data_IF_466448953480
#
_entry.id   IF_466448953480
#
_cell.length_a   1.000
_cell.length_b   1.000
_cell.length_c   1.000
_cell.angle_alpha   90.00
_cell.angle_beta   90.00
_cell.angle_gamma   90.00
#
_symmetry.space_group_name_H-M   'P 1'
#
loop_
_entity.id
_entity.type
_entity.pdbx_description
1 polymer ?
#
# COMPACT_ATOMS: atom_id res chain seq x y z
N UNK A 1 -14.26 26.19 15.80
CA UNK A 1 -12.94 26.58 16.42
C UNK A 1 -12.61 25.11 15.38
N UNK A 2 -11.78 25.59 14.52
CA UNK A 2 -11.29 24.43 13.80
C UNK A 2 -10.03 24.24 14.06
N UNK A 3 -9.82 23.25 14.82
CA UNK A 3 -8.85 22.55 15.58
C UNK A 3 -7.66 22.44 14.43
N UNK A 4 -6.64 23.19 14.51
CA UNK A 4 -5.24 22.57 13.50
C UNK A 4 -5.32 21.19 13.60
N UNK A 5 -5.10 20.59 12.81
CA UNK A 5 -5.12 19.02 12.61
C UNK A 5 -3.38 19.16 12.70
N UNK A 6 -3.40 18.43 14.14
CA UNK A 6 -1.87 17.64 14.08
C UNK A 6 -1.32 17.40 12.80
N UNK A 7 0.17 17.74 13.35
CA UNK A 7 1.01 17.35 12.10
C UNK A 7 1.51 16.04 12.38
N UNK A 8 2.22 14.84 11.55
CA UNK A 8 3.17 13.73 12.28
C UNK A 8 4.23 13.97 12.02
N UNK A 9 4.85 13.22 12.90
CA UNK A 9 6.15 13.42 13.44
C UNK A 9 6.30 12.65 12.10
N UNK A 10 7.79 13.49 11.32
CA UNK A 10 8.34 12.46 10.69
C UNK A 10 9.74 12.30 10.73
N UNK A 11 10.13 10.58 11.23
CA UNK A 11 11.33 10.32 11.22
C UNK A 11 12.20 9.00 10.57
N UNK A 12 12.95 8.86 10.79
CA UNK A 12 14.10 8.43 9.68
C UNK A 12 14.34 7.16 10.70
N UNK A 13 14.62 5.87 10.10
CA UNK A 13 14.57 4.37 10.54
C UNK A 13 15.82 3.99 10.20
N UNK A 14 16.94 3.81 10.15
CA UNK A 14 17.94 2.66 9.38
C UNK A 14 17.33 1.57 10.04
N UNK A 15 17.66 0.83 8.43
CA UNK A 15 16.71 -0.56 7.82
C UNK A 15 17.96 -1.32 7.09
N UNK A 16 18.76 -2.24 7.70
CA UNK A 16 20.06 -2.81 6.65
C UNK A 16 20.66 -1.58 6.16
N UNK A 17 21.18 -0.84 6.39
CA UNK A 17 22.10 0.67 6.53
C UNK A 17 21.43 1.33 5.72
N UNK A 18 20.49 1.46 5.35
CA UNK A 18 19.52 2.26 4.18
C UNK A 18 18.21 3.09 5.25
N UNK A 19 18.15 4.50 4.79
CA UNK A 19 17.23 5.12 5.66
C UNK A 19 16.18 5.20 4.92
N UNK A 20 15.36 4.75 5.97
CA UNK A 20 13.94 4.81 6.08
C UNK A 20 13.18 5.79 6.72
N UNK A 21 12.23 6.71 5.35
CA UNK A 21 10.89 7.12 6.18
C UNK A 21 9.87 7.29 6.64
N UNK A 22 9.39 7.54 7.71
CA UNK A 22 8.22 7.18 8.40
C UNK A 22 7.51 8.34 9.30
N UNK A 23 6.29 8.04 9.08
CA UNK A 23 5.47 9.06 10.25
C UNK A 23 4.71 8.49 11.04
N UNK A 24 4.56 9.25 12.35
CA UNK A 24 4.15 9.00 13.28
C UNK A 24 3.10 9.73 14.32
N UNK A 25 2.25 9.32 14.68
CA UNK A 25 1.28 10.09 15.49
C UNK A 25 0.56 9.39 16.40
N UNK A 26 0.16 10.14 17.61
CA UNK A 26 -0.82 9.21 19.10
C UNK A 26 0.42 8.08 19.48
N UNK A 27 0.05 8.74 20.93
CA UNK A 27 0.96 7.59 21.78
C UNK A 27 0.64 6.56 22.76
N UNK A 28 -1.06 6.23 22.16
CA UNK A 28 -1.92 5.37 23.12
C UNK A 28 -2.80 4.35 22.10
N UNK A 29 -3.00 3.30 22.66
CA UNK A 29 -3.72 2.60 21.66
C UNK A 29 -2.62 1.80 20.91
N UNK A 30 -3.41 0.53 20.55
CA UNK A 30 -2.81 -0.50 19.62
C UNK A 30 -1.85 0.06 18.57
N UNK A 31 -0.41 -0.74 17.91
CA UNK A 31 -0.11 0.18 17.02
C UNK A 31 -0.53 -0.38 15.49
N UNK A 32 -1.23 1.00 14.79
CA UNK A 32 -1.44 0.63 13.43
C UNK A 32 -0.63 1.52 12.93
N UNK A 33 0.15 0.27 11.31
CA UNK A 33 0.57 0.29 10.67
C UNK A 33 0.22 0.74 8.66
N UNK A 34 0.46 2.25 8.50
CA UNK A 34 -0.22 2.20 7.29
C UNK A 34 0.97 1.98 6.19
N UNK A 35 0.53 1.02 4.99
CA UNK A 35 1.53 0.72 3.87
C UNK A 35 1.10 1.37 2.83
N UNK A 36 1.18 2.25 1.99
CA UNK A 36 1.65 2.81 1.02
C UNK A 36 1.23 1.41 -0.33
N UNK A 37 0.75 2.04 -1.88
CA UNK A 37 0.48 1.65 -2.76
C UNK A 37 1.96 2.00 -3.67
N UNK A 38 1.88 1.71 -4.85
CA UNK A 38 2.92 1.89 -5.91
C UNK A 38 2.96 3.20 -6.54
N UNK A 39 4.11 3.81 -6.45
CA UNK A 39 4.66 5.04 -6.23
C UNK A 39 4.17 6.13 -5.49
N UNK A 40 3.22 5.79 -4.60
CA UNK A 40 3.24 6.19 -3.62
C UNK A 40 4.02 6.53 -2.32
N UNK A 41 3.89 7.88 -1.32
CA UNK A 41 4.42 7.48 0.07
C UNK A 41 4.03 7.61 1.26
N UNK A 42 4.45 7.58 2.14
CA UNK A 42 3.66 7.91 3.84
C UNK A 42 2.61 9.00 3.19
N UNK A 43 3.05 10.07 2.77
CA UNK A 43 1.80 10.98 2.69
C UNK A 43 0.60 10.97 2.01
N UNK A 44 0.50 9.74 0.90
CA UNK A 44 -0.93 8.59 1.19
C UNK A 44 -1.70 8.98 1.68
N UNK A 45 -0.98 9.05 3.19
CA UNK A 45 -1.84 8.57 4.32
C UNK A 45 -2.41 9.89 5.53
N UNK A 46 -1.97 11.12 4.97
CA UNK A 46 -2.19 12.13 5.93
C UNK A 46 -3.46 12.70 6.18
N UNK A 47 -4.73 12.42 5.35
CA UNK A 47 -5.86 12.32 5.68
C UNK A 47 -6.57 11.02 6.74
N UNK A 48 -5.36 10.27 7.24
CA UNK A 48 -6.13 8.83 8.09
C UNK A 48 -5.26 8.99 8.95
N UNK A 49 -3.98 9.36 9.38
CA UNK A 49 -2.69 9.60 10.17
C UNK A 49 -3.35 10.11 11.73
N UNK A 50 -4.07 11.59 11.23
CA UNK A 50 -4.78 12.08 12.47
C UNK A 50 -5.94 11.59 12.59
N UNK A 51 -6.88 11.07 12.29
CA UNK A 51 -7.59 10.59 12.55
C UNK A 51 -7.34 9.07 13.20
N UNK A 52 -6.58 8.39 13.14
CA UNK A 52 -5.86 7.03 13.95
C UNK A 52 -4.98 7.34 15.40
N UNK A 53 -4.54 8.16 15.09
CA UNK A 53 -3.65 8.96 16.11
C UNK A 53 -4.45 9.58 17.14
N UNK A 54 -5.91 9.78 17.62
CA UNK A 54 -7.04 10.44 18.39
C UNK A 54 -6.54 8.52 19.21
N UNK A 55 -6.98 7.56 18.88
CA UNK A 55 -7.18 6.61 19.82
C UNK A 55 -6.04 5.22 19.68
N UNK A 56 -5.28 4.95 18.64
CA UNK A 56 -3.91 4.38 18.10
C UNK A 56 -2.77 5.03 18.22
N UNK A 57 -1.47 4.12 18.37
CA UNK A 57 -0.40 4.58 17.85
C UNK A 57 -0.15 4.47 16.21
N UNK A 58 -0.50 5.50 16.06
CA UNK A 58 -0.72 5.72 14.04
C UNK A 58 0.98 5.82 13.44
N UNK A 59 1.17 5.21 12.41
CA UNK A 59 2.45 5.04 11.67
C UNK A 59 1.84 4.69 10.36
N UNK A 60 3.21 5.58 9.28
CA UNK A 60 2.97 5.56 7.81
C UNK A 60 4.66 5.27 7.48
N UNK A 61 4.94 3.99 6.72
CA UNK A 61 6.19 4.05 6.19
C UNK A 61 6.01 4.59 4.75
N UNK A 62 7.67 4.96 4.44
CA UNK A 62 7.72 4.80 2.86
C UNK A 62 8.65 3.52 3.11
N UNK A 63 7.99 2.52 1.77
CA UNK A 63 9.12 1.47 1.87
C UNK A 63 10.24 1.74 0.74
N UNK A 64 10.85 0.52 1.43
CA UNK A 64 12.27 0.87 0.75
C UNK A 64 12.19 1.04 -1.12
N UNK A 65 12.91 2.14 -1.49
CA UNK A 65 12.86 2.13 -3.08
C UNK A 65 11.37 3.25 -3.63
N UNK A 66 10.48 3.58 -2.39
CA UNK A 66 9.34 4.80 -2.72
C UNK A 66 9.66 5.79 -1.73
N UNK A 67 8.97 6.52 -2.07
CA UNK A 67 8.48 8.07 -0.97
C UNK A 67 9.76 8.81 -0.68
N UNK A 68 10.70 9.44 0.07
CA UNK A 68 11.94 10.06 0.21
C UNK A 68 12.71 8.85 1.16
N UNK A 69 12.37 7.53 1.23
CA UNK A 69 13.29 6.58 2.13
C UNK A 69 14.00 6.34 0.58
N UNK A 70 15.39 5.81 1.09
CA UNK A 70 16.19 5.59 0.11
C UNK A 70 15.78 4.59 -0.63
N UNK A 71 16.70 4.59 -1.86
CA UNK A 71 16.52 4.14 -3.42
C UNK A 71 17.94 3.33 -3.93
N UNK A 72 18.38 2.16 -3.39
CA UNK A 72 19.48 1.84 -3.96
C UNK A 72 19.25 1.10 -5.53
N UNK A 73 20.54 0.66 -5.91
CA UNK A 73 20.34 0.24 -7.18
C UNK A 73 19.69 -1.17 -7.05
N UNK A 74 18.86 -1.58 -8.08
CA UNK A 74 17.69 -2.80 -8.06
C UNK A 74 18.97 -4.08 -8.14
N UNK A 75 18.96 -4.81 -7.08
CA UNK A 75 19.44 -6.26 -7.39
C UNK A 75 20.76 -5.62 -6.69
N UNK A 76 20.84 -4.61 -5.64
CA UNK A 76 22.46 -4.45 -5.33
C UNK A 76 22.13 -3.42 -4.17
N UNK A 77 22.49 -3.86 -2.63
CA UNK A 77 22.22 -5.52 -2.04
C UNK A 77 21.05 -6.13 -2.08
N UNK A 78 20.16 -5.35 -2.54
CA UNK A 78 18.78 -5.96 -2.29
C UNK A 78 17.48 -6.12 -3.51
N UNK A 79 16.79 -7.13 -3.66
CA UNK A 79 16.20 -6.44 -5.01
C UNK A 79 14.43 -6.27 -4.04
N UNK A 80 13.76 -5.57 -5.31
CA UNK A 80 12.50 -5.08 -5.03
C UNK A 80 11.43 -5.89 -5.23
N UNK A 81 11.27 -6.69 -4.49
CA UNK A 81 10.34 -8.17 -4.11
C UNK A 81 9.28 -7.51 -3.30
N UNK A 82 8.15 -8.39 -2.96
CA UNK A 82 7.30 -8.35 -1.97
C UNK A 82 7.50 -9.37 -0.67
N UNK A 83 8.62 -9.92 -0.66
CA UNK A 83 9.25 -10.88 0.19
C UNK A 83 10.28 -9.71 1.04
N UNK A 84 10.62 -9.05 0.83
CA UNK A 84 11.49 -7.69 0.51
C UNK A 84 11.32 -6.74 1.66
N UNK A 85 10.02 -6.30 0.86
CA UNK A 85 8.93 -5.36 1.78
C UNK A 85 8.20 -5.99 3.23
N UNK A 86 7.98 -6.94 2.80
CA UNK A 86 7.24 -7.94 3.77
C UNK A 86 8.35 -7.99 4.92
N UNK A 87 9.32 -8.15 4.71
CA UNK A 87 10.46 -8.94 5.68
C UNK A 87 10.82 -6.74 6.14
N UNK A 88 11.23 -5.90 5.87
CA UNK A 88 11.11 -4.35 5.94
C UNK A 88 9.54 -4.13 6.64
N UNK A 89 8.66 -4.57 6.78
CA UNK A 89 7.74 -4.11 7.56
C UNK A 89 7.82 -5.35 8.89
N UNK A 90 7.90 -6.61 9.08
CA UNK A 90 8.25 -7.14 10.24
C UNK A 90 9.26 -6.49 10.85
N UNK A 91 10.46 -6.04 10.35
CA UNK A 91 11.52 -5.63 11.08
C UNK A 91 10.74 -4.63 11.74
N UNK A 92 10.36 -3.71 10.89
CA UNK A 92 9.83 -2.51 11.23
C UNK A 92 9.12 -2.18 12.64
N UNK A 93 8.06 -3.34 12.76
CA UNK A 93 7.33 -3.64 14.11
C UNK A 93 7.99 -4.13 15.08
N UNK A 94 9.70 -4.89 15.29
CA UNK A 94 9.91 -5.33 16.24
C UNK A 94 10.97 -4.11 16.37
N UNK A 95 12.05 -3.20 15.94
CA UNK A 95 12.56 -2.45 16.32
C UNK A 95 12.42 -0.98 16.02
N UNK A 96 11.06 -0.61 15.56
CA UNK A 96 10.76 0.67 15.72
C UNK A 96 9.24 0.52 16.64
N UNK A 97 8.35 0.14 16.77
CA UNK A 97 7.20 -0.43 17.73
C UNK A 97 7.00 -1.09 18.21
N UNK A 98 8.05 -2.01 17.92
CA UNK A 98 8.40 -2.65 19.63
C UNK A 98 7.71 -3.98 20.01
N UNK A 99 6.34 -3.95 19.59
CA UNK A 99 5.01 -4.87 19.62
C UNK A 99 4.24 -5.51 18.12
N UNK A 100 3.45 -6.20 18.21
CA UNK A 100 2.85 -6.50 17.20
C UNK A 100 1.71 -5.30 17.01
N UNK A 101 1.08 -5.03 15.58
CA UNK A 101 0.63 -4.31 15.00
C UNK A 101 -0.55 -4.59 14.19
N UNK A 102 -1.57 -4.19 13.26
CA UNK A 102 -2.18 -3.44 12.58
C UNK A 102 -1.59 -3.26 11.90
N UNK A 103 -2.34 -3.88 10.21
CA UNK A 103 -1.79 -3.32 9.27
C UNK A 103 -2.77 -2.77 8.17
N UNK A 104 -2.49 -1.46 7.92
CA UNK A 104 -3.47 -0.52 6.69
C UNK A 104 -3.20 -0.64 5.72
N UNK A 105 -3.19 -1.46 4.44
CA UNK A 105 -2.38 -0.83 3.36
C UNK A 105 -3.31 -0.79 2.13
N UNK A 106 -2.77 -0.13 0.78
CA UNK A 106 -3.58 -0.12 -0.23
C UNK A 106 -3.21 -0.91 -1.19
N UNK A 107 -3.28 -1.18 -2.23
CA UNK A 107 -2.79 -1.50 -3.66
C UNK A 107 -2.05 -2.60 -3.84
N UNK A 108 -0.73 -2.63 -3.92
CA UNK A 108 0.60 -3.21 -3.59
C UNK A 108 0.60 -3.60 -2.09
N UNK A 109 0.38 -2.62 -2.01
CA UNK A 109 1.14 -2.19 -0.21
C UNK A 109 0.09 -3.50 0.83
N UNK A 110 -1.31 -4.16 0.31
CA UNK A 110 -1.95 -5.00 0.86
C UNK A 110 -1.46 -6.45 0.13
N UNK A 111 -0.59 -6.78 -0.17
CA UNK A 111 0.06 -7.92 -0.85
C UNK A 111 1.73 -7.60 0.19
N UNK A 112 2.10 -6.62 0.21
CA UNK A 112 3.31 -6.36 1.23
C UNK A 112 2.82 -7.09 2.86
N UNK A 113 1.37 -6.39 2.78
CA UNK A 113 1.19 -6.50 4.28
C UNK A 113 0.59 -7.81 4.21
N UNK A 114 0.07 -8.79 3.35
CA UNK A 114 -0.26 -10.26 3.61
C UNK A 114 1.46 -11.04 4.36
N UNK A 115 2.24 -10.62 2.82
CA UNK A 115 3.68 -10.80 3.45
C UNK A 115 3.84 -10.99 4.42
N UNK A 116 4.08 -10.00 5.06
CA UNK A 116 4.40 -9.70 6.39
C UNK A 116 3.65 -10.40 7.65
N UNK A 117 2.36 -10.78 6.78
CA UNK A 117 1.55 -11.60 7.95
C UNK A 117 2.21 -13.18 8.25
N UNK A 118 2.59 -13.46 6.72
CA UNK A 118 2.63 -15.06 6.87
C UNK A 118 4.34 -14.55 7.34
N UNK A 119 4.81 -14.40 7.14
CA UNK A 119 6.78 -14.19 7.59
C UNK A 119 6.73 -13.89 8.69
N UNK A 120 6.21 -12.96 9.55
CA UNK A 120 6.18 -12.95 10.94
C UNK A 120 4.64 -12.87 11.33
N UNK A 121 4.49 -14.03 11.61
CA UNK A 121 2.67 -13.69 12.30
C UNK A 121 2.91 -13.59 13.61
N UNK A 122 3.62 -13.37 14.04
CA UNK A 122 4.00 -12.91 15.88
C UNK A 122 3.71 -10.88 15.76
N UNK A 123 4.25 -11.03 14.81
CA UNK A 123 4.20 -9.11 14.54
C UNK A 123 2.70 -8.81 14.14
N UNK A 124 1.94 -9.30 13.41
CA UNK A 124 0.92 -8.94 12.95
C UNK A 124 -0.27 -9.38 12.90
N UNK A 125 -1.00 -8.20 13.94
CA UNK A 125 -2.18 -8.61 14.98
C UNK A 125 -4.10 -8.69 14.13
N UNK A 126 -3.62 -8.07 12.56
CA UNK A 126 -4.57 -8.25 11.45
C UNK A 126 -4.12 -7.05 10.12
N UNK A 127 -4.62 -7.69 9.25
CA UNK A 127 -4.48 -6.97 7.89
C UNK A 127 -6.06 -6.05 7.58
N UNK A 128 -5.90 -5.13 7.44
CA UNK A 128 -6.67 -4.19 6.30
C UNK A 128 -6.72 -3.70 5.23
N UNK A 129 -7.21 -4.31 4.06
CA UNK A 129 -6.73 -4.29 2.85
C UNK A 129 -7.50 -3.45 1.89
N UNK A 130 -7.20 -2.47 1.63
CA UNK A 130 -8.14 -1.31 0.94
C UNK A 130 -7.53 -1.30 -0.77
N UNK A 131 -8.45 -1.83 -1.56
CA UNK A 131 -8.26 -2.12 -3.23
C UNK A 131 -6.97 -2.67 -3.42
N UNK A 132 -6.91 -3.72 -3.02
CA UNK A 132 -5.52 -4.59 -3.20
C UNK A 132 -5.38 -5.08 -4.37
N UNK A 133 -4.17 -4.82 -5.18
CA UNK A 133 -3.34 -5.01 -6.51
C UNK A 133 -3.69 -6.57 -7.11
N UNK A 134 -4.65 -6.84 -7.47
CA UNK A 134 -4.72 -7.97 -8.36
C UNK A 134 -3.33 -8.62 -9.25
N UNK A 135 -2.47 -7.39 -9.52
CA UNK A 135 -1.67 -7.95 -10.10
C UNK A 135 -1.73 -8.12 -11.51
N UNK A 136 -2.34 -7.44 -12.57
CA UNK A 136 -2.89 -8.16 -14.04
C UNK A 136 -1.48 -8.20 -14.76
N UNK A 137 -0.70 -7.93 -14.31
CA UNK A 137 0.76 -7.87 -15.44
C UNK A 137 1.71 -9.28 -15.19
N UNK A 138 1.14 -10.10 -13.78
CA UNK A 138 1.60 -11.07 -13.41
C UNK A 138 1.59 -12.32 -14.52
N UNK A 139 2.78 -13.34 -14.33
CA UNK A 139 2.54 -13.88 -15.61
C UNK A 139 1.53 -15.13 -15.52
N UNK A 140 1.55 -15.46 -14.42
CA UNK A 140 0.07 -16.27 -14.05
C UNK A 140 -1.15 -15.62 -14.36
N UNK A 141 -1.50 -14.59 -15.09
CA UNK A 141 -2.75 -14.01 -15.21
C UNK A 141 -2.38 -13.45 -16.24
N UNK A 142 -1.84 -13.50 -17.38
CA UNK A 142 -1.03 -13.15 -18.47
C UNK A 142 -1.98 -13.89 -19.51
N UNK A 143 -2.95 -14.82 -19.46
CA UNK A 143 -3.61 -15.20 -20.29
C UNK A 143 -4.88 -14.55 -19.95
N UNK A 144 -5.57 -14.13 -19.01
CA UNK A 144 -6.96 -13.45 -18.66
C UNK A 144 -6.87 -11.95 -19.93
N UNK A 145 -5.47 -11.56 -19.92
CA UNK A 145 -5.21 -10.16 -20.55
C UNK A 145 -5.70 -10.28 -22.18
N UNK A 146 -6.23 -9.37 -22.90
CA UNK A 146 -6.64 -9.81 -24.05
C UNK A 146 -5.60 -9.84 -25.32
N UNK A 147 -5.28 -10.85 -25.99
CA UNK A 147 -4.34 -11.27 -27.16
C UNK A 147 -3.30 -10.66 -27.29
N UNK A 148 -3.62 -9.22 -27.76
CA UNK A 148 -2.82 -7.98 -28.43
C UNK A 148 -1.60 -7.87 -27.31
N UNK A 149 -2.67 -7.33 -26.10
CA UNK A 149 -1.83 -6.72 -24.96
C UNK A 149 -0.67 -7.93 -24.22
N UNK A 150 -1.10 -9.30 -24.58
CA UNK A 150 -0.04 -10.63 -24.26
C UNK A 150 1.21 -10.63 -25.24
N UNK A 151 1.18 -10.19 -26.34
CA UNK A 151 2.01 -10.20 -26.76
C UNK A 151 3.09 -8.80 -27.22
N UNK A 152 2.36 -7.61 -26.73
CA UNK A 152 2.98 -6.34 -26.32
C UNK A 152 3.31 -6.35 -25.20
N UNK A 153 3.16 -6.55 -24.03
CA UNK A 153 3.52 -6.58 -22.84
C UNK A 153 5.04 -6.90 -22.55
N UNK A 154 5.67 -8.49 -22.99
CA UNK A 154 7.23 -8.62 -23.05
C UNK A 154 8.12 -7.90 -23.72
N UNK A 155 7.11 -7.25 -24.83
CA UNK A 155 7.96 -6.38 -25.65
C UNK A 155 8.57 -5.14 -24.91
N UNK A 156 7.44 -4.81 -24.38
CA UNK A 156 7.30 -3.36 -23.44
C UNK A 156 8.71 -3.48 -22.60
N UNK A 157 7.94 -4.36 -21.52
CA UNK A 157 9.23 -4.86 -20.71
C UNK A 157 10.49 -4.84 -20.97
N UNK A 158 10.84 -5.47 -21.92
CA UNK A 158 12.08 -5.75 -22.56
C UNK A 158 12.69 -4.32 -23.00
N UNK A 159 12.12 -3.74 -23.93
CA UNK A 159 12.14 -2.06 -24.21
C UNK A 159 12.31 -1.13 -23.33
N UNK A 160 11.81 -1.15 -22.32
CA UNK A 160 11.90 -0.74 -20.81
C UNK A 160 12.85 -1.04 -20.23
N UNK A 161 13.18 -2.15 -19.98
CA UNK A 161 14.87 -2.58 -19.64
C UNK A 161 16.09 -1.84 -19.96
N UNK A 162 16.17 -1.45 -21.40
CA UNK A 162 17.34 -0.25 -22.16
C UNK A 162 17.16 1.14 -20.71
N UNK A 163 18.09 1.02 -19.66
CA UNK A 163 17.86 2.06 -19.18
C UNK A 163 17.89 3.25 -19.35
N UNK A 164 18.54 3.65 -20.50
CA UNK A 164 17.80 5.28 -21.54
C UNK A 164 17.05 5.45 -21.72
N UNK A 165 16.01 4.18 -22.34
CA UNK A 165 15.13 4.67 -22.97
C UNK A 165 13.90 4.32 -21.47
N UNK A 166 14.03 3.60 -20.76
CA UNK A 166 13.16 3.13 -19.39
C UNK A 166 13.13 4.88 -18.67
N UNK A 167 14.83 5.33 -18.52
CA UNK A 167 14.85 6.60 -17.66
C UNK A 167 14.16 7.42 -18.45
N UNK A 168 14.13 7.94 -20.02
CA UNK A 168 13.67 8.47 -20.86
C UNK A 168 12.09 8.54 -20.60
N UNK A 169 11.29 7.22 -21.07
CA UNK A 169 9.78 7.27 -20.05
C UNK A 169 9.50 7.43 -18.87
N UNK A 170 10.36 7.26 -17.99
CA UNK A 170 9.93 7.73 -16.53
C UNK A 170 10.16 8.95 -16.68
N UNK A 171 10.92 9.77 -17.03
CA UNK A 171 10.77 11.27 -17.01
C UNK A 171 10.09 12.01 -17.85
N UNK A 172 8.72 10.92 -18.77
CA UNK A 172 8.12 11.62 -19.18
C UNK A 172 6.66 11.49 -18.87
N UNK A 173 6.36 10.11 -17.65
CA UNK A 173 5.43 9.72 -16.34
C UNK A 173 5.64 11.00 -15.38
N UNK A 174 6.63 11.43 -14.59
CA UNK A 174 7.07 11.88 -14.03
C UNK A 174 7.26 13.66 -14.13
N UNK A 175 6.01 14.22 -14.59
CA UNK A 175 5.40 15.52 -14.57
C UNK A 175 3.91 15.79 -13.97
N UNK A 176 3.91 16.63 -13.70
CA UNK A 176 3.07 17.40 -12.83
C UNK A 176 1.43 16.81 -13.55
N UNK A 177 1.48 16.92 -14.81
CA UNK A 177 0.16 17.00 -15.69
C UNK A 177 -0.34 15.83 -16.17
N UNK A 178 0.79 14.62 -15.78
CA UNK A 178 0.64 13.30 -16.50
C UNK A 178 0.54 12.84 -15.16
N UNK A 179 0.80 12.96 -14.07
CA UNK A 179 0.34 12.76 -12.77
C UNK A 179 -0.71 12.58 -12.28
N UNK A 180 -1.18 13.98 -12.40
CA UNK A 180 -2.50 14.62 -12.37
C UNK A 180 -4.07 13.84 -13.62
N UNK A 181 -3.41 13.44 -14.44
CA UNK A 181 -4.09 12.76 -15.30
C UNK A 181 -4.27 11.04 -14.82
N UNK A 182 -3.26 10.57 -14.40
CA UNK A 182 -3.22 9.12 -13.57
C UNK A 182 -3.92 8.82 -12.62
N UNK A 183 -3.93 10.08 -11.92
CA UNK A 183 -4.91 10.09 -10.70
C UNK A 183 -6.36 10.48 -10.95
N UNK A 184 -6.61 10.90 -12.26
CA UNK A 184 -8.33 11.48 -12.99
C UNK A 184 -8.36 9.80 -13.50
N UNK A 185 -7.43 8.96 -13.71
CA UNK A 185 -7.89 7.55 -14.18
C UNK A 185 -8.06 6.37 -12.85
N UNK A 186 -7.57 7.10 -11.71
CA UNK A 186 -7.25 6.57 -10.63
C UNK A 186 -8.26 6.63 -9.37
N UNK A 187 -8.80 7.61 -9.54
CA UNK A 187 -10.13 8.58 -8.47
C UNK A 187 -11.17 8.71 -8.83
N UNK A 188 -12.40 8.31 -8.60
CA UNK A 188 -13.70 8.31 -9.06
C UNK A 188 -14.08 9.85 -8.94
N UNK A 189 -13.65 10.27 -7.43
CA UNK A 189 -14.16 11.80 -6.90
C UNK A 189 -12.77 12.69 -7.72
N UNK A 190 -13.44 13.19 -8.86
CA UNK A 190 -11.98 14.59 -9.20
C UNK A 190 -11.35 15.64 -8.36
N UNK A 191 -12.92 15.68 -7.33
CA UNK A 191 -12.10 17.00 -6.45
C UNK A 191 -11.13 16.58 -5.10
N UNK A 192 -11.16 15.13 -5.41
CA UNK A 192 -9.96 14.44 -3.95
C UNK A 192 -8.88 14.72 -4.58
N UNK A 193 -8.02 15.18 -5.93
CA UNK A 193 -6.74 15.52 -6.84
C UNK A 193 -7.21 16.63 -6.60
N UNK A 194 -6.36 17.15 -5.38
CA UNK A 194 -5.56 18.16 -4.85
C UNK A 194 -4.16 18.63 -5.34
N UNK A 195 -3.90 19.76 -5.63
CA UNK A 195 -2.68 20.29 -5.77
C UNK A 195 -1.44 19.32 -4.69
N UNK A 196 -2.15 19.28 -3.80
CA UNK A 196 -1.23 18.71 -2.45
C UNK A 196 -0.99 17.36 -2.73
N UNK A 197 -2.12 16.64 -3.36
CA UNK A 197 -1.88 15.09 -3.58
C UNK A 197 -1.56 14.72 -4.88
N UNK A 198 -0.85 15.87 -5.90
CA UNK A 198 0.07 15.78 -6.89
C UNK A 198 1.02 15.82 -6.30
N UNK A 199 1.28 16.96 -5.66
CA UNK A 199 3.33 17.17 -5.50
C UNK A 199 3.56 16.22 -4.16
N UNK A 200 2.60 15.37 -3.60
CA UNK A 200 2.82 14.23 -2.47
C UNK A 200 3.51 13.04 -3.38
N UNK A 201 2.83 12.87 -4.78
CA UNK A 201 3.54 11.91 -5.71
C UNK A 201 4.55 12.43 -6.31
N UNK A 202 4.79 12.98 -6.87
CA UNK A 202 5.53 13.25 -8.05
C UNK A 202 6.49 14.07 -7.29
N UNK A 203 6.85 14.50 -5.51
CA UNK A 203 8.19 14.88 -5.22
C UNK A 203 9.15 13.25 -4.87
N UNK A 204 8.20 12.47 -4.51
CA UNK A 204 9.35 11.06 -4.29
C UNK A 204 9.64 10.72 -5.97
N UNK A 205 9.05 11.03 -6.65
CA UNK A 205 9.46 10.62 -8.30
C UNK A 205 10.15 11.40 -8.87
N UNK A 206 10.60 12.48 -8.42
CA UNK A 206 12.02 13.30 -8.70
C UNK A 206 13.05 13.18 -8.17
N UNK A 207 13.07 12.32 -7.30
CA UNK A 207 14.29 11.52 -6.06
C UNK A 207 15.01 10.56 -7.18
N UNK A 208 16.76 10.71 -6.57
CA UNK A 208 17.49 9.86 -7.30
C UNK A 208 17.09 8.67 -7.12
N UNK A 209 17.30 7.69 -8.27
CA UNK A 209 16.92 5.87 -8.22
C UNK A 209 15.57 5.70 -8.21
N UNK A 210 14.70 6.90 -8.37
CA UNK A 210 12.74 6.93 -8.43
C UNK A 210 12.97 6.29 -10.03
N UNK A 211 13.52 6.43 -10.52
CA UNK A 211 13.22 5.78 -12.12
C UNK A 211 13.48 4.19 -12.40
N UNK A 212 15.11 3.89 -11.86
CA UNK A 212 15.28 2.38 -10.87
C UNK A 212 14.65 1.30 -10.29
N UNK A 213 13.92 2.49 -9.61
CA UNK A 213 13.16 1.10 -8.63
C UNK A 213 11.74 0.69 -9.34
N UNK A 214 10.79 2.06 -9.98
CA UNK A 214 9.72 2.24 -11.15
C UNK A 214 10.03 0.92 -12.31
N UNK A 215 11.55 1.20 -13.06
CA UNK A 215 11.48 0.39 -13.84
C UNK A 215 11.82 -1.08 -13.71
N UNK A 216 12.49 -1.43 -12.33
CA UNK A 216 12.20 -2.82 -11.11
C UNK A 216 11.26 -3.40 -11.29
N UNK A 217 10.47 -2.93 -10.73
CA UNK A 217 8.71 -2.80 -10.35
C UNK A 217 8.00 -3.16 -11.98
N UNK A 218 8.09 -2.94 -12.74
CA UNK A 218 7.58 -2.87 -14.08
C UNK A 218 7.89 -4.20 -14.49
N UNK A 219 8.85 -4.63 -14.14
CA UNK A 219 9.67 -5.64 -15.18
C UNK A 219 9.46 -6.90 -13.94
N UNK A 220 9.03 -6.80 -12.48
CA UNK A 220 8.53 -7.62 -11.58
C UNK A 220 7.39 -8.30 -11.38
N UNK A 221 7.16 -9.45 -12.82
CA UNK A 221 6.28 -10.40 -13.08
C UNK A 221 5.98 -11.30 -12.29
N UNK A 222 6.95 -11.71 -11.15
CA UNK A 222 6.75 -12.96 -10.41
C UNK A 222 6.47 -13.01 -9.22
N UNK A 223 6.47 -13.38 -7.91
CA UNK A 223 6.52 -12.96 -6.90
C UNK A 223 4.89 -13.88 -6.28
N UNK A 224 4.29 -13.69 -5.14
CA UNK A 224 2.81 -13.75 -4.62
C UNK A 224 1.71 -13.09 -5.29
N UNK A 225 0.94 -13.45 -4.96
CA UNK A 225 -0.22 -13.22 -5.56
C UNK A 225 -1.50 -13.12 -4.29
N UNK A 226 -2.00 -12.46 -3.58
CA UNK A 226 -2.83 -12.18 -2.92
C UNK A 226 -3.54 -13.57 -2.71
N UNK A 227 -3.93 -14.42 -3.36
CA UNK A 227 -4.61 -15.84 -2.99
C UNK A 227 -3.65 -16.76 -2.66
N UNK A 228 -2.72 -16.56 -2.83
CA UNK A 228 -1.46 -17.43 -2.43
C UNK A 228 -0.67 -16.93 -1.07
N UNK A 229 -1.14 -16.14 -0.57
CA UNK A 229 -1.25 -15.66 0.96
C UNK A 229 -1.92 -15.65 1.78
N UNK A 230 -3.18 -15.49 1.34
CA UNK A 230 -4.56 -15.49 2.11
C UNK A 230 -5.17 -16.67 3.20
N UNK A 231 -4.47 -18.06 1.84
CA UNK A 231 -3.94 -19.08 3.01
C UNK A 231 -3.49 -19.14 4.38
N UNK A 232 -2.88 -18.64 4.04
CA UNK A 232 -1.20 -19.10 5.05
C UNK A 232 -1.44 -17.95 6.53
N UNK A 233 -2.56 -16.70 5.95
CA UNK A 233 -2.94 -15.76 7.21
C UNK A 233 -3.06 -15.85 8.16
N UNK A 234 -2.65 -16.09 9.22
CA UNK A 234 -3.08 -16.33 10.59
C UNK A 234 -3.86 -15.56 11.77
N UNK A 235 -3.97 -14.36 10.90
CA UNK A 235 -4.54 -13.28 11.84
C UNK A 235 -6.00 -12.67 11.19
N UNK A 236 -6.87 -12.27 11.86
CA UNK A 236 -8.16 -11.44 10.96
C UNK A 236 -7.43 -10.25 10.13
N UNK A 237 -8.55 -10.59 8.85
CA UNK A 237 -8.44 -9.99 7.25
C UNK A 237 -9.84 -9.26 7.47
N UNK A 238 -9.70 -7.96 7.07
CA UNK A 238 -10.72 -6.96 6.50
C UNK A 238 -10.28 -6.28 5.18
N UNK A 239 -11.06 -6.28 4.45
CA UNK A 239 -11.70 -5.75 2.69
C UNK A 239 -12.51 -4.44 2.75
N UNK A 240 -11.77 -3.18 2.36
CA UNK A 240 -12.06 -2.20 2.02
C UNK A 240 -12.16 -2.22 0.14
N UNK A 241 -13.38 -1.84 0.16
CA UNK A 241 -13.26 -1.80 -1.84
C UNK A 241 -13.82 -0.56 -2.29
N UNK A 242 -13.70 0.43 -3.23
CA UNK A 242 -13.96 1.03 -3.78
C UNK A 242 -14.58 0.50 -5.45
N UNK A 243 -16.34 0.61 -5.09
CA UNK A 243 -16.82 -0.31 -5.94
C UNK A 243 -16.64 0.38 -8.01
N UNK A 244 -16.17 1.91 -7.58
CA UNK A 244 -16.09 2.30 -9.19
C UNK A 244 -14.24 2.46 -9.38
N UNK A 245 -13.90 1.20 -8.90
CA UNK A 245 -12.01 1.18 -9.33
C UNK A 245 -11.79 0.98 -10.57
N UNK A 246 -11.33 1.42 -11.18
CA UNK A 246 -11.19 1.09 -13.04
C UNK A 246 -9.61 0.24 -13.30
N UNK A 247 -8.82 0.05 -12.12
CA UNK A 247 -7.63 -0.77 -12.34
C UNK A 247 -7.88 -1.97 -11.49
N UNK A 248 -8.51 -1.86 -10.36
CA UNK A 248 -8.99 -3.34 -9.50
C UNK A 248 -10.40 -3.71 -9.56
N UNK A 249 -11.24 -4.45 -10.53
CA UNK A 249 -12.45 -4.50 -10.32
C UNK A 249 -13.19 -5.24 -8.41
N UNK A 250 -14.33 -4.48 -8.80
CA UNK A 250 -15.06 -5.32 -7.18
C UNK A 250 -14.81 -6.83 -7.35
N UNK A 251 -15.20 -7.25 -7.99
CA UNK A 251 -15.36 -8.91 -8.09
C UNK A 251 -14.09 -9.64 -7.85
N UNK A 252 -13.25 -8.94 -7.89
CA UNK A 252 -11.99 -9.62 -7.43
C UNK A 252 -11.91 -9.48 -6.22
N UNK A 253 -12.17 -8.33 -5.67
CA UNK A 253 -12.35 -7.95 -3.99
C UNK A 253 -13.41 -9.01 -3.40
N UNK A 254 -14.37 -9.19 -3.97
CA UNK A 254 -15.35 -10.33 -3.86
C UNK A 254 -14.75 -11.87 -3.72
N UNK A 255 -14.04 -11.96 -4.72
CA UNK A 255 -13.07 -13.49 -4.82
C UNK A 255 -12.34 -13.34 -3.08
N UNK A 256 -11.53 -12.35 -3.08
CA UNK A 256 -10.64 -12.49 -2.17
C UNK A 256 -11.53 -12.38 -0.64
N UNK A 257 -12.57 -12.19 -0.56
CA UNK A 257 -13.70 -12.20 0.42
C UNK A 257 -13.81 -13.43 1.19
N UNK A 258 -13.49 -14.95 -0.29
CA UNK A 258 -14.23 -15.93 0.47
C UNK A 258 -13.01 -16.49 1.56
N UNK A 259 -12.08 -16.18 1.78
CA UNK A 259 -10.89 -17.19 1.93
C UNK A 259 -11.46 -16.53 3.84
N UNK A 260 -10.54 -17.99 4.63
CA UNK A 260 -11.20 -17.81 6.12
C UNK A 260 -10.86 -17.01 6.85
N UNK A 261 -9.42 -16.21 6.57
CA UNK A 261 -8.94 -15.29 7.04
C UNK A 261 -9.84 -14.08 6.80
N UNK A 262 -10.52 -13.84 5.97
CA UNK A 262 -11.45 -13.26 6.01
C UNK A 262 -12.50 -12.55 6.62
N UNK A 263 -12.60 -11.50 7.64
CA UNK A 263 -13.72 -11.18 8.74
C UNK A 263 -14.74 -11.17 7.99
N UNK A 264 -14.50 -9.51 7.39
CA UNK A 264 -16.08 -8.66 6.76
C UNK A 264 -14.97 -8.12 5.36
N UNK A 265 -15.83 -8.16 4.67
CA UNK A 265 -15.63 -6.87 3.33
C UNK A 265 -16.84 -5.55 3.24
N UNK A 266 -16.50 -4.45 3.29
CA UNK A 266 -17.06 -3.24 2.76
C UNK A 266 -16.95 -2.64 1.26
N UNK A 267 -18.07 -2.66 0.89
CA UNK A 267 -17.81 -2.13 -0.97
C UNK A 267 -17.91 -0.36 -0.64
N UNK A 268 -17.26 0.70 -1.29
CA UNK A 268 -17.81 2.10 -1.08
C UNK A 268 -18.29 2.21 -2.68
N UNK A 269 -19.83 2.61 -2.64
CA UNK A 269 -20.15 3.25 -3.89
C UNK A 269 -19.49 4.79 -4.15
N UNK A 270 -18.87 4.86 -5.39
CA UNK A 270 -18.52 6.34 -6.01
C UNK A 270 -17.20 6.29 -5.27
N UNK A 271 -16.23 5.53 -5.59
CA UNK A 271 -14.71 5.62 -4.86
C UNK A 271 -14.34 5.02 -5.75
N UNK A 272 -13.16 5.40 -5.84
CA UNK A 272 -12.22 4.61 -7.02
C UNK A 272 -10.59 3.95 -6.42
N UNK A 273 -9.70 3.89 -6.87
CA UNK A 273 -8.81 2.91 -6.09
C UNK A 273 -7.96 3.23 -5.30
N UNK A 274 -8.06 4.72 -4.37
CA UNK A 274 -7.44 4.57 -3.35
C UNK A 274 -8.49 5.34 -2.15
N UNK A 275 -9.59 4.51 -1.78
CA UNK A 275 -10.17 4.97 -0.87
C UNK A 275 -9.65 5.71 0.86
N UNK A 276 -8.54 5.34 0.81
CA UNK A 276 -7.99 5.83 2.44
C UNK A 276 -7.72 7.76 2.18
N UNK A 277 -7.81 8.00 0.64
CA UNK A 277 -7.33 9.12 0.44
C UNK A 277 -8.96 9.86 -0.53
N UNK A 278 -9.51 9.66 -1.45
CA UNK A 278 -10.62 9.87 -2.07
C UNK A 278 -11.73 9.71 -0.99
N UNK A 279 -11.86 9.41 0.04
CA UNK A 279 -12.75 8.89 0.63
C UNK A 279 -12.92 8.49 2.25
N UNK A 280 -11.67 9.24 2.40
CA UNK A 280 -11.16 8.84 4.12
C UNK A 280 -12.60 9.46 5.30
N UNK A 281 -13.85 9.68 5.33
CA UNK A 281 -14.73 9.92 5.87
C UNK A 281 -15.42 8.74 5.77
N UNK A 282 -15.20 8.02 5.01
CA UNK A 282 -15.80 6.56 4.91
C UNK A 282 -14.67 5.53 5.63
N UNK A 283 -13.44 5.89 5.12
CA UNK A 283 -12.65 4.81 5.65
C UNK A 283 -12.08 5.04 6.79
N UNK A 284 -12.07 5.71 7.03
CA UNK A 284 -11.40 5.78 8.51
C UNK A 284 -12.38 5.33 9.78
N UNK A 285 -13.66 5.91 9.56
CA UNK A 285 -14.72 4.95 10.82
C UNK A 285 -14.67 3.58 11.01
N UNK A 286 -14.96 3.23 9.37
CA UNK A 286 -14.98 1.81 9.02
C UNK A 286 -13.79 0.79 9.84
N UNK A 287 -12.10 1.63 9.35
CA UNK A 287 -10.97 1.37 10.19
C UNK A 287 -10.84 0.51 11.64
N UNK A 288 -11.23 2.30 12.06
CA UNK A 288 -10.81 2.51 13.09
C UNK A 288 -12.32 1.55 14.57
N UNK A 289 -13.64 1.28 13.70
CA UNK A 289 -14.85 0.52 13.96
C UNK A 289 -14.21 -1.06 14.54
N UNK A 290 -13.06 -1.59 13.08
CA UNK A 290 -12.74 -3.05 12.90
C UNK A 290 -11.32 -2.71 13.86
N UNK A 291 -10.82 -2.41 14.18
CA UNK A 291 -9.45 -2.26 15.22
C UNK A 291 -10.16 -1.94 16.78
N UNK A 292 -10.74 -1.18 16.97
CA UNK A 292 -11.57 -1.33 18.01
C UNK A 292 -12.10 -2.57 18.68
N UNK A 293 -13.03 -3.07 17.82
CA UNK A 293 -13.58 -4.41 18.10
C UNK A 293 -12.87 -5.78 18.18
N UNK A 294 -11.63 -5.74 17.54
CA UNK A 294 -10.55 -6.43 17.75
C UNK A 294 -9.61 -6.59 19.05
N UNK A 295 -9.17 -5.22 19.30
CA UNK A 295 -8.81 -5.24 20.96
C UNK A 295 -9.60 -5.43 21.85
N UNK A 296 -11.16 -5.25 21.76
CA UNK A 296 -11.80 -6.33 23.16
C UNK A 296 -11.71 -6.95 23.41
N UNK A 297 -11.42 -7.52 24.50
CA UNK A 297 -11.61 -9.08 24.90
C UNK A 297 -12.54 -9.94 24.46
N UNK A 298 -12.31 -10.83 24.04
CA UNK A 298 -13.36 -11.89 23.62
C UNK A 298 -14.12 -12.34 24.70
N UNK A 299 -15.40 -11.90 24.73
CA UNK A 299 -16.66 -11.93 25.86
C UNK A 299 -16.35 -13.21 25.94
N UNK A 300 -15.99 -13.75 27.10
CA UNK A 300 -16.39 -15.79 27.23
C UNK A 300 -17.71 -16.09 27.36
N UNK A 301 -18.23 -16.42 26.05
CA UNK A 301 -19.39 -17.03 25.65
C UNK A 301 -19.74 -18.31 27.12
N UNK A 302 -19.89 -17.58 27.94
CA UNK A 302 -19.86 -18.64 29.43
C UNK A 302 -21.33 -19.76 28.94
N UNK A 303 -21.67 -20.49 28.31
CA UNK A 303 -21.97 -21.67 28.16
C UNK A 303 -21.98 -22.57 29.44
#
# INVERSE_FOLDING_TARGET
MTTALAIPDVKIWQWQGFSIRYQHMGETGAPVLCIHGFGASSDHWRKNLPAYGESFQAYAIDLIGFGFSDKPTPNQPLAYTFETWGQQIVDFCREVIGQPAYLVANSIGCIVALQAAVDGSEWVKGVVMLNCSIRLLHERRRAEIPWHQRLSTPVVQQLLGYSQVGRFFFSRIAQRNVIRNLLGQAYHRPEAITDELVEAILGPALTNGAADVFLAFVRYSQGPLPEDLLPQVQCPVWIIWGQDDPWEPVAMGRSLANYPAVQAMEELPGVGHCPQDEAPELVNPLVLGWLSRAELPAERENF
#
